data_IF_242655736255
#
_entry.id   IF_242655736255
#
_cell.length_a   1.000
_cell.length_b   1.000
_cell.length_c   1.000
_cell.angle_alpha   90.00
_cell.angle_beta   90.00
_cell.angle_gamma   90.00
#
_symmetry.space_group_name_H-M   'P 1'
#
loop_
_entity.id
_entity.type
_entity.pdbx_description
1 polymer ?
#
# COMPACT_ATOMS: atom_id res chain seq x y z
N UNK A 1 10.59 24.06 10.27
CA UNK A 1 9.40 23.36 9.55
C UNK A 1 9.66 21.70 9.55
N UNK A 2 9.97 21.39 10.84
CA UNK A 2 10.12 19.81 11.14
C UNK A 2 8.59 19.13 10.86
N UNK A 3 8.41 18.76 9.40
CA UNK A 3 7.43 17.43 9.56
C UNK A 3 7.78 16.25 9.97
N UNK A 4 6.62 16.44 10.94
CA UNK A 4 6.91 15.22 12.04
C UNK A 4 6.87 13.87 11.18
N UNK A 5 7.75 12.89 11.38
CA UNK A 5 7.45 11.32 10.91
C UNK A 5 6.52 10.93 11.31
N UNK A 6 5.64 10.90 10.58
CA UNK A 6 4.28 10.22 10.79
C UNK A 6 4.69 8.87 11.00
N UNK A 7 4.23 8.11 11.83
CA UNK A 7 4.53 6.56 12.42
C UNK A 7 4.25 5.88 11.47
N UNK A 8 5.33 5.39 10.11
CA UNK A 8 4.95 4.64 9.19
C UNK A 8 5.30 3.15 9.85
N UNK A 9 4.12 2.20 9.92
CA UNK A 9 4.54 0.86 10.30
C UNK A 9 5.74 0.41 9.55
N UNK A 10 7.01 -0.53 10.46
CA UNK A 10 7.70 -1.21 9.49
C UNK A 10 7.85 -1.73 8.65
N UNK A 11 6.36 -2.85 8.64
CA UNK A 11 5.77 -3.18 7.14
C UNK A 11 5.51 -2.20 6.01
N UNK A 12 5.00 -1.13 6.53
CA UNK A 12 4.66 -0.14 5.11
C UNK A 12 6.13 0.65 4.97
N UNK A 13 6.95 0.80 5.59
CA UNK A 13 8.24 1.66 5.43
C UNK A 13 8.58 0.28 4.56
N UNK A 14 8.94 -1.14 4.48
CA UNK A 14 9.52 -1.92 3.59
C UNK A 14 9.34 -1.88 2.56
N UNK A 15 7.62 -1.77 1.96
CA UNK A 15 6.83 -1.78 1.14
C UNK A 15 7.28 -0.24 0.65
N UNK A 16 7.34 0.77 0.64
CA UNK A 16 7.59 1.94 0.40
C UNK A 16 8.87 2.01 -0.30
N UNK A 17 9.99 1.16 0.40
CA UNK A 17 11.35 1.03 -0.24
C UNK A 17 11.11 0.33 -1.34
N UNK A 18 10.34 -0.45 -1.54
CA UNK A 18 10.32 -1.69 -2.97
C UNK A 18 9.50 -0.90 -3.65
N UNK A 19 8.42 -0.33 -3.85
CA UNK A 19 7.91 0.59 -4.23
C UNK A 19 8.49 1.91 -5.18
N UNK A 20 9.75 2.48 -4.66
CA UNK A 20 10.60 3.24 -4.98
C UNK A 20 11.55 3.23 -5.69
N UNK A 21 11.92 1.23 -6.01
CA UNK A 21 12.89 0.49 -6.86
C UNK A 21 11.43 0.36 -8.24
N UNK A 22 10.83 0.61 -8.19
CA UNK A 22 9.58 -0.06 -9.06
C UNK A 22 8.29 1.06 -9.13
N UNK A 23 8.33 1.98 -9.08
CA UNK A 23 7.64 3.24 -9.74
C UNK A 23 6.23 3.16 -10.39
N UNK A 24 6.65 2.80 -11.51
CA UNK A 24 5.37 2.54 -12.23
C UNK A 24 4.78 1.31 -12.50
N UNK A 25 5.59 -0.43 -11.87
CA UNK A 25 4.71 -1.32 -11.75
C UNK A 25 3.97 -1.83 -10.33
N UNK A 26 2.96 -2.41 -10.52
CA UNK A 26 2.56 -3.04 -9.30
C UNK A 26 3.32 -3.81 -8.66
N UNK A 27 2.98 -3.25 -6.99
CA UNK A 27 3.65 -4.25 -6.08
C UNK A 27 2.98 -5.05 -5.40
N UNK A 28 3.01 -6.54 -5.63
CA UNK A 28 2.47 -7.36 -4.85
C UNK A 28 3.16 -7.63 -3.33
N UNK A 29 2.65 -7.06 -2.35
CA UNK A 29 3.92 -7.34 -1.27
C UNK A 29 2.61 -8.78 -0.34
N UNK A 30 3.55 -9.24 0.03
CA UNK A 30 2.92 -10.56 0.19
C UNK A 30 2.95 -10.36 2.17
N UNK A 31 1.82 -10.56 2.48
CA UNK A 31 1.36 -10.64 3.91
C UNK A 31 0.55 -11.53 4.23
N UNK A 32 1.04 -13.22 4.88
CA UNK A 32 0.79 -14.12 5.39
C UNK A 32 0.31 -14.70 3.91
N UNK A 33 -0.61 -15.29 3.70
CA UNK A 33 -1.48 -16.16 2.42
C UNK A 33 -1.99 -15.07 1.48
N UNK A 34 -1.85 -14.02 1.45
CA UNK A 34 -2.75 -13.11 0.48
C UNK A 34 -1.37 -12.41 -0.09
N UNK A 35 -1.70 -11.92 -1.16
CA UNK A 35 -0.72 -10.36 -1.54
C UNK A 35 -1.95 -9.24 -1.68
N UNK A 36 -0.90 -8.50 -1.06
CA UNK A 36 -1.63 -7.00 -0.85
C UNK A 36 -1.07 -5.83 -1.71
N UNK A 37 -1.75 -4.69 -2.34
CA UNK A 37 -1.38 -3.78 -2.57
C UNK A 37 -1.88 -2.37 -2.11
N UNK A 38 -1.13 -1.74 -2.13
CA UNK A 38 -1.60 -0.52 -1.18
C UNK A 38 -1.73 0.87 -1.47
N UNK A 39 -2.08 1.97 -1.01
CA UNK A 39 -2.54 2.91 -2.35
C UNK A 39 -2.92 3.38 -3.57
N UNK A 40 -2.38 4.14 -4.60
CA UNK A 40 -2.38 4.13 -6.37
C UNK A 40 -2.50 2.61 -6.40
N UNK A 41 -1.73 1.69 -6.04
CA UNK A 41 -1.78 0.48 -6.63
C UNK A 41 -2.89 -0.40 -6.47
N UNK A 42 -3.79 0.03 -4.99
CA UNK A 42 -4.53 -1.00 -5.02
C UNK A 42 -5.75 -0.75 -5.94
N UNK A 43 -6.06 1.38 -5.93
CA UNK A 43 -6.85 1.82 -7.15
C UNK A 43 -6.90 1.18 -8.71
N UNK A 44 -5.41 0.79 -8.87
CA UNK A 44 -5.49 0.40 -9.90
C UNK A 44 -5.55 -0.97 -10.30
N UNK A 45 -4.76 -2.32 -9.37
CA UNK A 45 -5.41 -3.49 -9.45
C UNK A 45 -6.99 -4.07 -9.16
N UNK A 46 -7.57 -3.02 -8.65
CA UNK A 46 -9.10 -3.04 -8.21
C UNK A 46 -9.88 -2.88 -9.21
N UNK A 47 -9.03 -1.66 -10.40
CA UNK A 47 -9.92 -1.35 -11.58
C UNK A 47 -9.69 -2.83 -12.48
N UNK A 48 -8.40 -2.97 -12.65
CA UNK A 48 -7.73 -4.01 -13.76
C UNK A 48 -8.28 -5.31 -13.10
N UNK A 49 -8.75 -5.69 -12.07
CA UNK A 49 -8.65 -7.37 -11.71
C UNK A 49 -9.82 -7.32 -11.01
N UNK A 50 -10.73 -6.19 -11.01
CA UNK A 50 -11.99 -6.81 -10.77
C UNK A 50 -11.86 -6.59 -9.07
N UNK A 51 -11.05 -6.67 -8.56
CA UNK A 51 -11.02 -7.38 -6.79
C UNK A 51 -11.50 -6.24 -5.97
N UNK A 52 -11.73 -6.18 -4.85
CA UNK A 52 -12.39 -5.34 -3.74
C UNK A 52 -11.55 -4.19 -3.28
N UNK A 53 -11.90 -3.16 -3.44
CA UNK A 53 -11.26 -1.97 -2.71
C UNK A 53 -11.62 -1.54 -1.33
N UNK A 54 -10.53 -2.20 -0.71
CA UNK A 54 -11.07 -1.43 1.17
C UNK A 54 -9.84 -0.48 1.44
N UNK A 55 -10.06 -0.32 2.96
CA UNK A 55 -9.82 0.78 3.75
C UNK A 55 -9.46 0.15 5.07
N UNK A 56 -7.85 0.13 5.55
CA UNK A 56 -7.85 -0.23 7.17
C UNK A 56 -6.53 0.47 7.53
N UNK A 57 -7.57 1.38 8.59
CA UNK A 57 -6.39 1.46 9.85
C UNK A 57 -6.14 3.56 8.75
N UNK A 58 -5.13 4.07 9.71
CA UNK A 58 -4.26 5.22 9.21
C UNK A 58 -2.81 5.14 9.01
N UNK A 59 -2.31 5.35 8.30
CA UNK A 59 -0.78 5.42 8.17
C UNK A 59 -0.01 6.86 7.73
N UNK A 60 0.80 7.64 8.97
CA UNK A 60 0.47 9.10 8.03
C UNK A 60 -0.45 9.95 8.80
N UNK A 61 -1.23 9.46 9.28
CA UNK A 61 -2.88 10.23 9.09
C UNK A 61 -3.77 9.93 8.22
N UNK A 62 -3.49 9.44 6.91
CA UNK A 62 -4.05 9.03 6.23
C UNK A 62 -4.58 7.45 6.08
N UNK A 63 -5.94 7.55 5.28
CA UNK A 63 -6.27 6.11 5.73
C UNK A 63 -5.52 5.17 4.50
N UNK A 64 -5.10 3.86 5.25
CA UNK A 64 -4.50 2.97 4.07
C UNK A 64 -5.43 2.34 3.35
N UNK A 65 -5.70 2.87 1.96
CA UNK A 65 -6.38 2.24 0.81
C UNK A 65 -5.70 0.93 0.65
N UNK A 66 -6.21 -0.38 0.19
CA UNK A 66 -5.30 -1.81 -0.15
C UNK A 66 -6.97 -2.65 -0.93
N UNK A 67 -5.67 -3.18 -1.72
CA UNK A 67 -6.44 -3.98 -2.49
C UNK A 67 -5.54 -5.91 -2.41
N UNK A 68 -6.25 -7.15 -2.52
CA UNK A 68 -5.85 -7.96 -2.32
C UNK A 68 -5.90 -9.53 -2.59
N UNK A 69 -5.66 -10.49 -3.40
CA UNK A 69 -6.17 -11.36 -3.66
C UNK A 69 -5.24 -13.24 -2.77
#
# INVERSE_FOLDING_TARGET
MTVEKAKISPGMAQYLSIKAEHPTTLVFFRIGDFYELFFEDAEKASRLLGITLTRRGQSAGEPVVMAGV
#
